data_IF_062169528941
#
_entry.id   IF_062169528941
#
_cell.length_a   1.000
_cell.length_b   1.000
_cell.length_c   1.000
_cell.angle_alpha   90.00
_cell.angle_beta   90.00
_cell.angle_gamma   90.00
#
_symmetry.space_group_name_H-M   'P 1'
#
loop_
_entity.id
_entity.type
_entity.pdbx_description
1 polymer ?
#
# COMPACT_ATOMS: atom_id res chain seq x y z
N UNK A 1 7.84 29.25 14.58
CA UNK A 1 8.32 28.02 14.70
C UNK A 1 7.57 27.39 13.36
N UNK A 2 8.39 27.05 12.08
CA UNK A 2 8.09 26.62 11.30
C UNK A 2 8.05 25.16 11.01
N UNK A 3 7.03 24.20 10.05
CA UNK A 3 6.81 22.95 9.96
C UNK A 3 8.71 22.46 9.39
N UNK A 4 8.74 21.23 10.18
CA UNK A 4 10.01 20.84 8.60
C UNK A 4 9.28 19.98 7.49
N UNK A 5 10.34 20.19 6.68
CA UNK A 5 9.62 19.61 5.61
C UNK A 5 10.52 18.14 5.48
N UNK A 6 10.01 17.23 5.04
CA UNK A 6 10.25 15.46 4.45
C UNK A 6 9.68 15.59 3.28
N UNK A 7 10.80 14.10 2.84
CA UNK A 7 10.65 14.07 1.25
C UNK A 7 10.13 12.17 1.77
N UNK A 8 9.11 12.50 0.85
CA UNK A 8 8.31 11.31 0.48
C UNK A 8 9.17 9.97 0.19
N UNK A 9 10.25 10.24 -1.10
CA UNK A 9 10.87 9.54 -1.79
C UNK A 9 12.44 9.23 -0.60
N UNK A 10 12.60 9.57 0.27
CA UNK A 10 13.53 9.72 1.02
C UNK A 10 14.08 8.50 2.07
N UNK A 11 14.96 7.75 2.14
CA UNK A 11 15.44 6.12 2.71
C UNK A 11 14.29 5.64 2.10
N UNK A 12 14.32 5.22 1.33
CA UNK A 12 13.56 4.36 0.83
C UNK A 12 14.83 2.89 1.30
N UNK A 13 13.58 1.68 2.14
CA UNK A 13 14.44 0.74 2.09
C UNK A 13 14.26 0.24 1.16
N UNK A 14 15.99 -0.95 1.21
CA UNK A 14 16.20 -1.80 -0.37
C UNK A 14 15.71 -3.50 0.63
N UNK A 15 15.65 -4.36 -0.31
CA UNK A 15 15.17 -5.95 0.06
C UNK A 15 14.12 -6.05 -0.66
N UNK A 16 14.67 -7.49 -1.52
CA UNK A 16 14.01 -8.60 -2.13
C UNK A 16 13.12 -9.02 -1.50
N UNK A 17 11.65 -9.58 -1.73
CA UNK A 17 10.51 -10.04 -1.37
C UNK A 17 10.01 -9.46 -0.06
N UNK A 18 10.28 -7.99 0.19
CA UNK A 18 9.82 -7.80 1.23
C UNK A 18 8.68 -6.77 0.90
N UNK A 19 8.28 -6.43 1.90
CA UNK A 19 7.22 -5.09 2.26
C UNK A 19 7.51 -4.28 3.24
N UNK A 20 7.49 -3.35 3.39
CA UNK A 20 7.97 -1.99 4.50
C UNK A 20 6.75 -1.01 4.38
N UNK A 21 6.19 -0.68 5.44
CA UNK A 21 5.45 0.14 5.68
C UNK A 21 6.05 1.41 6.96
N UNK A 22 5.83 2.79 6.73
CA UNK A 22 6.24 4.01 7.29
C UNK A 22 5.09 4.97 7.14
N UNK A 23 4.81 5.12 8.61
CA UNK A 23 3.11 6.25 8.88
C UNK A 23 4.14 7.58 9.03
N UNK A 24 3.37 8.04 8.01
CA UNK A 24 3.71 9.61 7.58
C UNK A 24 3.15 10.80 8.08
N UNK A 25 2.10 10.42 8.57
CA UNK A 25 1.01 11.14 9.37
C UNK A 25 -0.28 10.36 9.83
N UNK A 26 -0.60 10.66 11.43
CA UNK A 26 -1.29 9.89 11.87
C UNK A 26 -2.02 10.28 12.79
N UNK A 27 -3.71 10.45 13.18
CA UNK A 27 -4.27 10.68 14.25
C UNK A 27 -5.97 10.18 14.47
N UNK A 28 -6.68 10.98 15.38
CA UNK A 28 -7.98 10.02 15.96
C UNK A 28 -9.01 9.45 14.46
N UNK A 29 -8.74 9.70 13.21
CA UNK A 29 -9.55 9.85 12.44
C UNK A 29 -8.71 9.05 10.89
N UNK A 30 -7.18 9.39 10.94
CA UNK A 30 -6.68 8.82 9.74
C UNK A 30 -5.01 8.72 9.95
N UNK A 31 -4.68 8.02 8.82
CA UNK A 31 -3.80 7.45 8.78
C UNK A 31 -2.80 7.55 7.17
N UNK A 32 -1.56 8.01 7.42
CA UNK A 32 -1.32 8.32 5.72
C UNK A 32 0.29 7.12 6.21
N UNK A 33 0.49 6.13 5.07
CA UNK A 33 1.68 5.42 5.26
C UNK A 33 1.82 5.58 3.66
N UNK A 34 3.38 5.53 4.14
CA UNK A 34 4.06 4.97 2.49
C UNK A 34 4.50 3.32 2.62
N UNK A 35 3.99 2.87 1.31
CA UNK A 35 4.46 1.12 1.60
C UNK A 35 5.63 1.40 0.15
N UNK A 36 6.75 0.19 0.54
CA UNK A 36 7.60 0.35 -0.46
C UNK A 36 7.51 -1.72 -0.70
N UNK A 37 7.35 -2.21 -1.83
CA UNK A 37 7.21 -3.38 -2.03
C UNK A 37 8.63 -4.08 -2.85
N UNK A 38 9.11 -4.81 -2.54
CA UNK A 38 10.27 -5.07 -3.51
C UNK A 38 9.77 -6.87 -4.17
N UNK A 39 9.34 -6.79 -5.13
CA UNK A 39 8.95 -8.09 -5.56
C UNK A 39 8.02 -8.84 -4.66
N UNK A 40 7.43 -8.12 -3.65
CA UNK A 40 6.63 -8.86 -2.85
C UNK A 40 5.33 -9.46 -3.32
N UNK A 41 4.68 -10.56 -2.37
CA UNK A 41 3.71 -11.00 -2.83
C UNK A 41 3.48 -11.31 -1.60
N UNK A 42 1.63 -11.65 -1.46
CA UNK A 42 1.21 -12.15 0.07
C UNK A 42 1.29 -13.61 -0.20
N UNK A 43 1.73 -14.34 1.11
CA UNK A 43 1.82 -15.79 1.23
C UNK A 43 0.54 -16.27 0.87
N UNK A 44 0.68 -18.06 0.07
CA UNK A 44 -1.03 -18.06 0.08
C UNK A 44 -1.63 -18.11 1.70
N UNK A 45 -3.06 -18.03 1.32
CA UNK A 45 -4.37 -17.80 2.27
C UNK A 45 -3.87 -17.12 3.52
N UNK A 46 -3.01 -16.01 2.83
CA UNK A 46 -3.01 -14.73 4.03
C UNK A 46 -4.29 -13.79 2.37
N UNK A 47 -4.44 -12.78 3.72
CA UNK A 47 -5.49 -12.24 3.37
C UNK A 47 -6.03 -10.86 4.43
N UNK A 48 -5.61 -9.49 3.82
CA UNK A 48 -6.08 -8.62 4.49
C UNK A 48 -7.60 -8.22 4.75
N UNK A 49 -7.89 -7.82 6.03
CA UNK A 49 -9.27 -7.72 6.32
C UNK A 49 -9.32 -6.81 7.29
N UNK A 50 -9.45 -5.74 6.74
CA UNK A 50 -9.09 -4.18 7.77
C UNK A 50 -10.47 -4.03 8.29
N UNK A 51 -10.11 -3.13 9.72
CA UNK A 51 -11.32 -1.98 9.79
C UNK A 51 -11.65 -1.12 9.58
N UNK A 52 -10.65 -0.37 8.79
CA UNK A 52 -10.61 0.66 8.33
C UNK A 52 -10.75 0.81 6.47
N UNK A 53 -11.60 1.79 6.01
CA UNK A 53 -11.11 1.98 4.94
C UNK A 53 -9.93 2.69 4.26
N UNK A 54 -9.55 1.85 3.24
CA UNK A 54 -7.85 2.48 3.00
C UNK A 54 -7.99 3.43 1.42
N UNK A 55 -7.90 3.56 1.37
CA UNK A 55 -7.68 4.86 -0.42
C UNK A 55 -5.95 4.50 -0.53
N UNK A 56 -5.81 3.96 -2.08
CA UNK A 56 -4.49 3.56 -2.42
C UNK A 56 -3.98 4.14 -3.54
N UNK A 57 -2.56 4.35 -3.62
CA UNK A 57 -2.13 4.79 -5.52
C UNK A 57 -0.96 4.11 -5.30
N UNK A 58 -0.60 3.36 -6.24
CA UNK A 58 0.84 3.46 -6.73
C UNK A 58 1.41 4.67 -7.35
N UNK A 59 2.48 5.05 -6.73
CA UNK A 59 3.31 6.39 -7.03
C UNK A 59 4.43 5.92 -8.51
N UNK A 60 5.37 4.51 -8.13
CA UNK A 60 6.26 4.32 -9.03
C UNK A 60 6.14 2.72 -9.33
N UNK A 61 6.19 1.83 -10.21
CA UNK A 61 6.31 0.67 -10.05
C UNK A 61 4.40 0.00 -10.10
N UNK A 62 4.09 -1.05 -9.82
CA UNK A 62 3.15 -1.85 -10.70
C UNK A 62 2.79 -2.98 -9.74
N UNK A 63 1.50 -3.08 -9.20
CA UNK A 63 1.02 -4.28 -8.52
C UNK A 63 -0.28 -5.14 -9.15
N UNK A 64 -0.46 -6.24 -8.59
CA UNK A 64 -1.68 -6.42 -9.02
C UNK A 64 -2.35 -6.94 -7.17
N UNK A 65 -3.23 -6.77 -7.04
CA UNK A 65 -4.31 -7.29 -5.46
C UNK A 65 -5.61 -7.82 -6.33
N UNK A 66 -5.51 -8.81 -5.29
CA UNK A 66 -6.87 -10.20 -5.41
C UNK A 66 -7.50 -10.07 -4.66
N UNK A 67 -9.12 -9.74 -5.18
CA UNK A 67 -9.70 -9.89 -4.03
C UNK A 67 -10.71 -10.88 -3.75
N UNK A 68 -11.81 -11.36 -3.20
CA UNK A 68 -12.00 -12.82 -2.72
C UNK A 68 -12.91 -13.11 -4.29
N UNK A 69 -13.08 -14.20 -4.62
CA UNK A 69 -13.66 -14.90 -6.05
C UNK A 69 -12.77 -14.84 -7.07
N UNK A 70 -11.87 -14.33 -6.71
CA UNK A 70 -10.42 -14.57 -7.92
C UNK A 70 -10.42 -13.27 -8.87
N UNK A 71 -10.79 -11.80 -8.67
CA UNK A 71 -10.85 -11.24 -9.10
C UNK A 71 -9.16 -10.11 -8.97
N UNK A 72 -8.69 -10.12 -10.39
CA UNK A 72 -7.53 -9.68 -9.81
C UNK A 72 -7.42 -7.86 -10.22
N UNK A 73 -7.12 -6.93 -9.65
CA UNK A 73 -6.70 -5.81 -10.10
C UNK A 73 -5.22 -5.06 -10.62
N UNK A 74 -5.41 -4.74 -11.41
CA UNK A 74 -3.92 -4.48 -11.59
C UNK A 74 -3.57 -2.98 -11.43
N UNK A 75 -2.64 -2.33 -10.86
CA UNK A 75 -2.31 -1.23 -10.91
C UNK A 75 -0.87 -0.28 -11.08
N UNK A 76 -1.29 0.84 -12.14
CA UNK A 76 0.45 0.93 -12.82
C UNK A 76 0.07 2.60 -11.87
N UNK A 77 1.90 3.61 -12.31
CA UNK A 77 1.61 4.42 -11.90
C UNK A 77 0.61 5.97 -11.73
N UNK A 78 0.31 6.05 -11.02
CA UNK A 78 -1.08 6.82 -11.02
C UNK A 78 -2.29 6.14 -10.61
N UNK A 79 -2.07 4.87 -10.92
CA UNK A 79 -3.63 3.98 -10.60
C UNK A 79 -4.37 4.00 -8.73
N UNK A 80 -5.06 4.75 -8.73
CA UNK A 80 -5.82 4.37 -7.20
C UNK A 80 -7.08 3.60 -7.08
N UNK A 81 -7.71 3.36 -5.84
CA UNK A 81 -8.33 2.41 -5.62
C UNK A 81 -9.23 2.80 -4.06
N UNK A 82 -10.67 2.70 -3.70
CA UNK A 82 -10.62 2.70 -2.23
C UNK A 82 -11.06 1.15 -1.77
N UNK A 83 -10.19 0.74 -1.03
CA UNK A 83 -10.52 -0.58 -0.48
C UNK A 83 -11.73 -0.20 0.57
N UNK A 84 -13.09 -0.74 0.90
CA UNK A 84 -13.55 -0.15 1.76
C UNK A 84 -13.26 -1.53 2.77
N UNK A 85 -13.81 -1.35 4.11
CA UNK A 85 -13.36 -1.84 5.37
C UNK A 85 -13.86 -3.17 5.23
N UNK A 86 -13.40 -4.29 5.86
CA UNK A 86 -13.57 -5.83 5.46
C UNK A 86 -13.73 -6.16 4.19
N UNK A 87 -13.12 -5.64 2.92
CA UNK A 87 -13.25 -6.12 2.00
C UNK A 87 -12.28 -7.05 1.99
N UNK A 88 -11.87 -8.22 1.79
CA UNK A 88 -10.43 -8.76 2.40
C UNK A 88 -10.23 -9.02 0.49
N UNK A 89 -8.81 -8.78 0.71
CA UNK A 89 -7.51 -8.50 -0.60
C UNK A 89 -6.51 -9.08 -0.19
N UNK A 90 -5.37 -9.04 -1.35
CA UNK A 90 -3.93 -9.37 -0.86
C UNK A 90 -3.27 -9.18 -2.02
N UNK A 91 -1.84 -9.04 -1.83
CA UNK A 91 -1.16 -8.83 -2.88
C UNK A 91 -0.54 -9.67 -3.50
N UNK A 92 -1.29 -9.72 -4.68
CA UNK A 92 -0.69 -11.40 -5.54
C UNK A 92 0.29 -10.92 -6.24
N UNK A 93 1.35 -9.32 -6.45
CA UNK A 93 2.27 -9.53 -7.01
C UNK A 93 2.63 -7.97 -7.11
N UNK A 94 3.69 -7.36 -6.99
CA UNK A 94 4.57 -5.93 -6.97
C UNK A 94 5.87 -6.11 -7.61
N UNK A 95 5.95 -5.39 -8.79
CA UNK A 95 7.20 -5.16 -9.25
C UNK A 95 8.95 -4.70 -8.49
N UNK A 96 9.65 -5.13 -9.13
CA UNK A 96 11.15 -5.07 -7.95
C UNK A 96 11.07 -4.18 -7.14
N UNK A 97 10.43 -3.03 -7.70
CA UNK A 97 10.44 -1.83 -6.80
C UNK A 97 9.22 -0.81 -6.95
N UNK A 98 8.37 -1.10 -5.64
CA UNK A 98 6.38 -0.42 -5.88
C UNK A 98 6.27 0.50 -4.62
N UNK A 99 6.25 2.06 -5.05
CA UNK A 99 5.80 2.56 -3.95
C UNK A 99 4.70 3.14 -4.35
N UNK A 100 4.18 2.82 -2.98
CA UNK A 100 2.21 3.17 -2.51
C UNK A 100 2.27 4.08 -2.01
N UNK A 101 0.94 4.91 -1.62
CA UNK A 101 0.36 5.96 -0.57
C UNK A 101 -0.59 5.35 -0.36
N UNK A 102 -0.59 5.31 1.39
CA UNK A 102 -2.09 4.48 1.70
C UNK A 102 -2.40 5.48 2.53
N UNK A 103 -3.93 5.72 2.82
CA UNK A 103 -4.76 6.21 3.55
C UNK A 103 -5.65 5.23 4.11
N UNK A 104 -5.64 5.39 5.37
CA UNK A 104 -6.69 4.41 5.93
C UNK A 104 -7.35 5.49 6.85
N UNK A 105 -8.93 5.64 6.96
CA UNK A 105 -9.72 6.25 7.71
C UNK A 105 -11.06 5.51 8.16
N UNK A 106 -10.71 5.93 9.78
CA UNK A 106 -11.13 5.00 10.94
C UNK A 106 -12.71 5.56 11.08
#
# INVERSE_FOLDING_TARGET
MAPTVKNFFTNLPAGAGDEAFLTLFENTSAAIERVVSHSHQSPPGFWYDQADDEWVIVLRGSATLEFTGGELVELNPGDYLTIPRHVKHRVARTSEETIWLAVHTR
#
